data_IF_903179163496
#
_entry.id   IF_903179163496
#
_cell.length_a   1.000
_cell.length_b   1.000
_cell.length_c   1.000
_cell.angle_alpha   90.00
_cell.angle_beta   90.00
_cell.angle_gamma   90.00
#
_symmetry.space_group_name_H-M   'P 1'
#
loop_
_entity.id
_entity.type
_entity.pdbx_description
1 polymer ?
#
# COMPACT_ATOMS: atom_id res chain seq x y z
N UNK A 1 -1.44 9.75 -22.80
CA UNK A 1 -2.24 10.92 -22.38
C UNK A 1 -2.70 11.40 -21.43
N UNK A 2 -4.22 10.60 -21.44
CA UNK A 2 -5.19 10.94 -19.80
C UNK A 2 -4.20 10.31 -18.62
N UNK A 3 -3.24 9.83 -18.35
CA UNK A 3 -2.39 9.48 -17.26
C UNK A 3 -2.08 10.69 -16.57
N UNK A 4 -1.10 11.31 -17.90
CA UNK A 4 -0.15 12.66 -17.20
C UNK A 4 -0.84 13.80 -17.23
N UNK A 5 -1.74 14.26 -18.12
CA UNK A 5 -3.15 15.11 -17.78
C UNK A 5 -3.35 15.19 -16.72
N UNK A 6 -4.17 13.70 -15.62
CA UNK A 6 -4.39 13.63 -14.39
C UNK A 6 -3.17 14.10 -13.29
N UNK A 7 -2.36 13.47 -13.57
CA UNK A 7 -0.79 13.89 -12.61
C UNK A 7 -0.50 14.87 -12.65
N UNK A 8 -0.73 15.57 -13.81
CA UNK A 8 -0.15 16.93 -14.22
C UNK A 8 -1.11 17.71 -13.17
N UNK A 9 -2.26 17.61 -13.32
CA UNK A 9 -3.06 18.57 -12.39
C UNK A 9 -3.48 18.63 -11.06
N UNK A 10 -3.59 17.06 -10.57
CA UNK A 10 -3.09 17.17 -9.08
C UNK A 10 -1.80 17.51 -8.98
N UNK A 11 -0.83 17.54 -9.35
CA UNK A 11 0.48 18.18 -8.87
C UNK A 11 -0.12 19.68 -8.67
N UNK A 12 -0.76 20.61 -9.74
CA UNK A 12 -0.73 21.84 -9.72
C UNK A 12 -2.03 22.14 -8.83
N UNK A 13 -2.97 21.38 -8.47
CA UNK A 13 -4.34 21.91 -7.91
C UNK A 13 -4.84 20.84 -6.95
N UNK A 14 -4.30 19.87 -6.72
CA UNK A 14 -4.69 18.86 -5.46
C UNK A 14 -3.69 18.59 -4.09
N UNK A 15 -2.83 19.57 -4.04
CA UNK A 15 -1.56 19.42 -2.86
C UNK A 15 -1.99 20.58 -2.02
N UNK A 16 -1.16 20.34 -0.86
CA UNK A 16 -1.35 21.22 0.26
C UNK A 16 -2.68 20.80 1.11
N UNK A 17 -3.45 20.51 1.06
CA UNK A 17 -5.17 20.20 1.18
C UNK A 17 -5.86 21.32 0.68
N UNK A 18 -5.25 21.80 -0.30
CA UNK A 18 -6.30 22.81 -0.87
C UNK A 18 -7.66 22.47 -1.49
N UNK A 19 -8.41 22.87 -1.14
CA UNK A 19 -10.37 22.66 -0.92
C UNK A 19 -10.34 21.93 -0.52
N UNK A 20 -9.65 21.76 0.55
CA UNK A 20 -10.04 20.01 1.49
C UNK A 20 -10.79 20.39 2.85
N UNK A 21 -11.87 20.23 3.20
CA UNK A 21 -12.57 20.86 3.89
C UNK A 21 -13.13 19.54 5.23
N UNK A 22 -12.39 18.63 5.16
CA UNK A 22 -12.45 17.61 6.10
C UNK A 22 -10.69 17.98 6.81
N UNK A 23 -10.97 18.22 8.24
CA UNK A 23 -9.76 18.07 9.36
C UNK A 23 -8.63 17.21 8.99
N UNK A 24 -9.58 15.96 8.87
CA UNK A 24 -8.72 14.51 9.08
C UNK A 24 -7.80 14.69 7.37
N UNK A 25 -8.87 14.42 6.20
CA UNK A 25 -8.19 14.42 5.47
C UNK A 25 -6.76 15.64 5.13
N UNK A 26 -7.39 16.64 5.64
CA UNK A 26 -6.44 18.20 5.06
C UNK A 26 -5.00 17.21 5.84
N UNK A 27 -5.44 16.89 7.77
CA UNK A 27 -4.28 16.32 8.15
C UNK A 27 -3.22 15.59 7.28
N UNK A 28 -4.29 14.08 7.00
CA UNK A 28 -3.29 13.05 6.34
C UNK A 28 -2.70 13.76 5.14
N UNK A 29 -3.48 14.68 4.22
CA UNK A 29 -2.25 15.12 3.04
C UNK A 29 -1.53 15.51 3.30
N UNK A 30 -1.21 16.96 4.33
CA UNK A 30 -0.36 17.68 4.72
C UNK A 30 1.14 17.30 5.60
N UNK A 31 0.31 16.43 6.59
CA UNK A 31 1.17 16.32 7.64
C UNK A 31 1.85 14.33 7.46
N UNK A 32 1.54 13.83 6.27
CA UNK A 32 1.48 12.39 5.93
C UNK A 32 1.97 12.22 5.02
N UNK A 33 1.11 12.42 3.49
CA UNK A 33 1.24 12.41 2.31
C UNK A 33 2.39 13.20 1.94
N UNK A 34 2.32 14.37 2.01
CA UNK A 34 3.50 15.15 1.57
C UNK A 34 4.26 15.73 2.27
N UNK A 35 4.37 14.98 3.62
CA UNK A 35 5.56 15.24 4.71
C UNK A 35 7.28 15.16 4.10
N UNK A 36 7.94 16.16 4.22
CA UNK A 36 9.48 16.20 4.19
C UNK A 36 10.30 16.20 4.60
N UNK A 37 9.61 15.82 6.13
CA UNK A 37 10.92 15.56 7.50
C UNK A 37 11.68 13.91 6.84
N UNK A 38 12.94 14.03 7.07
CA UNK A 38 13.68 12.89 7.38
C UNK A 38 13.27 12.16 8.32
N UNK A 39 12.73 10.57 8.32
CA UNK A 39 13.08 9.90 9.14
C UNK A 39 13.99 8.71 8.67
N UNK A 40 14.58 7.61 10.29
CA UNK A 40 15.70 7.01 10.40
C UNK A 40 15.14 6.05 9.75
N UNK A 41 14.08 5.50 9.21
CA UNK A 41 14.00 4.34 8.13
C UNK A 41 14.53 4.85 6.89
N UNK A 42 14.47 5.91 6.02
CA UNK A 42 14.59 6.32 5.00
C UNK A 42 16.10 6.15 4.47
N UNK A 43 16.86 5.86 5.76
CA UNK A 43 18.45 5.22 4.97
C UNK A 43 18.26 3.96 5.02
N UNK A 44 17.59 3.06 5.77
CA UNK A 44 17.72 1.55 5.72
C UNK A 44 16.68 1.54 3.89
N UNK A 45 15.09 2.20 4.18
CA UNK A 45 14.61 1.82 2.74
C UNK A 45 15.53 2.52 1.79
N UNK A 46 16.38 3.31 1.30
CA UNK A 46 17.31 3.34 0.66
C UNK A 46 18.15 2.23 0.61
N UNK A 47 18.90 1.92 1.54
CA UNK A 47 19.82 0.89 1.02
C UNK A 47 18.96 -0.85 0.37
N UNK A 48 17.86 -0.84 1.05
CA UNK A 48 16.97 -1.42 0.49
C UNK A 48 17.09 -1.65 -1.10
N UNK A 49 16.17 -0.79 -1.21
CA UNK A 49 16.20 -0.18 -2.74
C UNK A 49 17.50 -0.56 -3.34
N UNK A 50 18.65 0.00 -3.39
CA UNK A 50 19.91 -0.31 -4.12
C UNK A 50 20.42 -1.80 -4.22
N UNK A 51 19.93 -2.63 -2.92
CA UNK A 51 20.30 -3.79 -3.14
C UNK A 51 19.27 -4.32 -4.26
N UNK A 52 18.31 -4.23 -4.23
CA UNK A 52 17.24 -4.39 -5.63
C UNK A 52 17.51 -4.18 -6.84
N UNK A 53 18.14 -2.82 -6.82
CA UNK A 53 18.47 -2.47 -8.69
C UNK A 53 19.58 -3.39 -8.67
N UNK A 54 20.54 -3.82 -7.86
CA UNK A 54 21.89 -4.53 -8.27
C UNK A 54 21.10 -5.89 -8.81
N UNK A 55 20.35 -6.87 -7.98
CA UNK A 55 19.13 -7.89 -8.17
C UNK A 55 18.26 -7.41 -9.69
N UNK A 56 17.84 -6.03 -9.79
CA UNK A 56 16.84 -6.25 -11.42
C UNK A 56 18.10 -5.89 -12.59
N UNK A 57 19.24 -5.50 -12.38
CA UNK A 57 19.86 -5.62 -13.51
C UNK A 57 20.11 -7.16 -13.91
N UNK A 58 19.80 -8.26 -12.82
CA UNK A 58 20.07 -9.60 -13.39
C UNK A 58 18.23 -10.25 -13.85
N UNK A 59 17.31 -9.44 -13.23
CA UNK A 59 15.81 -10.15 -13.27
C UNK A 59 14.84 -9.03 -13.64
N UNK A 60 14.34 -8.79 -15.20
CA UNK A 60 13.24 -8.12 -15.41
C UNK A 60 12.22 -8.06 -14.12
N UNK A 61 11.33 -8.82 -13.75
CA UNK A 61 10.82 -9.20 -13.32
C UNK A 61 10.63 -8.03 -11.68
N UNK A 62 12.21 -7.97 -11.25
CA UNK A 62 12.15 -7.59 -9.97
C UNK A 62 12.36 -5.77 -10.24
N UNK A 63 12.44 -5.17 -11.39
CA UNK A 63 12.48 -4.24 -11.67
C UNK A 63 11.14 -3.38 -11.87
N UNK A 64 10.22 -4.24 -12.77
CA UNK A 64 8.50 -4.22 -12.63
C UNK A 64 7.96 -3.60 -11.52
N UNK A 65 8.34 -4.76 -10.69
CA UNK A 65 7.47 -4.33 -9.52
C UNK A 65 8.15 -3.72 -8.08
N UNK A 66 9.28 -3.68 -8.24
CA UNK A 66 10.31 -2.62 -7.26
C UNK A 66 9.27 -1.32 -6.97
N UNK A 67 9.18 -0.72 -5.72
CA UNK A 67 8.93 0.71 -5.57
C UNK A 67 9.91 1.78 -5.48
N UNK A 68 9.56 3.24 -5.97
CA UNK A 68 10.68 4.32 -6.19
C UNK A 68 10.61 4.60 -5.07
N UNK A 69 11.23 5.39 -4.47
CA UNK A 69 12.10 6.09 -3.35
C UNK A 69 10.71 6.52 -2.76
N UNK A 70 10.25 7.65 -2.91
CA UNK A 70 8.81 8.63 -2.78
C UNK A 70 7.65 7.17 -2.18
N UNK A 71 7.49 5.86 -2.87
CA UNK A 71 6.96 5.23 -2.74
C UNK A 71 7.07 4.82 -1.37
N UNK A 72 8.14 4.06 -0.73
CA UNK A 72 9.00 3.25 -0.02
C UNK A 72 8.54 4.52 1.48
N UNK A 73 8.82 5.63 1.09
CA UNK A 73 8.79 7.14 2.17
C UNK A 73 7.46 7.29 2.16
N UNK A 74 6.34 6.75 1.43
CA UNK A 74 4.88 7.57 1.71
C UNK A 74 4.34 6.31 2.27
N UNK A 75 4.48 4.84 1.74
CA UNK A 75 3.92 4.15 2.98
C UNK A 75 4.83 3.76 4.44
N UNK A 76 5.69 4.01 4.76
CA UNK A 76 6.21 4.38 5.98
C UNK A 76 5.95 5.64 6.54
N UNK A 77 5.19 6.55 5.75
CA UNK A 77 4.62 7.38 6.70
C UNK A 77 3.29 6.83 7.31
N UNK A 78 2.53 6.47 6.15
CA UNK A 78 1.14 6.17 6.64
C UNK A 78 1.11 5.13 7.73
N UNK A 79 2.02 4.15 7.61
CA UNK A 79 2.42 3.05 8.62
C UNK A 79 2.69 3.76 9.48
N UNK A 80 3.64 4.69 10.11
CA UNK A 80 4.10 5.29 10.97
C UNK A 80 3.06 6.35 11.59
N UNK A 81 2.29 7.29 10.60
CA UNK A 81 0.63 7.39 11.64
C UNK A 81 -0.57 6.63 12.19
N UNK A 82 -0.47 5.70 11.31
CA UNK A 82 -1.49 4.68 11.88
C UNK A 82 -1.32 3.75 12.67
N UNK A 83 -0.07 3.26 13.00
CA UNK A 83 0.26 2.09 13.76
C UNK A 83 -0.29 0.54 13.25
N UNK A 84 -0.23 0.41 12.32
CA UNK A 84 -1.08 -1.28 11.94
C UNK A 84 -0.12 -2.34 12.72
N UNK A 85 -1.20 -3.00 13.29
CA UNK A 85 -0.34 -4.34 13.96
C UNK A 85 -0.21 -5.50 13.45
N UNK A 86 -1.38 -5.32 12.27
CA UNK A 86 -2.06 -6.84 11.67
C UNK A 86 -2.18 -6.39 10.09
N UNK A 87 -0.65 -6.55 9.64
CA UNK A 87 -0.77 -6.07 8.41
C UNK A 87 -0.81 -7.56 7.27
N UNK A 88 -1.40 -7.58 6.05
CA UNK A 88 -2.07 -8.28 5.00
C UNK A 88 -1.14 -7.61 3.72
N UNK A 89 -0.44 -8.16 3.28
CA UNK A 89 0.26 -7.77 1.83
C UNK A 89 0.43 -8.40 1.00
N UNK A 90 -0.74 -8.22 -0.33
CA UNK A 90 -1.07 -9.07 -1.53
C UNK A 90 0.00 -8.44 -2.86
N UNK A 91 1.07 -9.56 -2.86
CA UNK A 91 1.75 -8.65 -3.82
C UNK A 91 3.38 -7.99 -2.39
N UNK A 92 4.23 -8.48 -2.55
CA UNK A 92 5.25 -8.12 -1.90
C UNK A 92 6.14 -6.68 -2.56
N UNK A 93 6.32 -6.18 -3.49
CA UNK A 93 7.23 -5.40 -4.24
C UNK A 93 8.53 -5.64 -3.96
N UNK A 94 8.66 -7.03 -4.10
CA UNK A 94 10.16 -7.67 -4.33
C UNK A 94 10.83 -7.48 -2.27
N UNK A 95 9.77 -7.25 -1.50
CA UNK A 95 9.78 -6.90 -0.06
C UNK A 95 9.60 -6.32 0.35
N UNK A 96 9.86 -4.84 -0.54
CA UNK A 96 9.88 -3.16 0.00
C UNK A 96 8.49 -2.71 0.25
N UNK A 97 7.34 -3.37 0.02
CA UNK A 97 6.21 -3.20 0.55
C UNK A 97 5.91 -3.38 1.88
N UNK A 98 6.07 -4.87 2.22
CA UNK A 98 6.67 -4.88 3.74
C UNK A 98 7.63 -4.10 4.47
N UNK A 99 9.06 -4.17 4.11
CA UNK A 99 9.89 -3.22 5.06
C UNK A 99 9.11 -1.76 5.16
N UNK A 100 8.80 -1.02 3.92
CA UNK A 100 8.53 0.28 4.17
C UNK A 100 7.12 0.24 5.24
N UNK A 101 6.65 -0.43 5.76
CA UNK A 101 4.98 -0.18 6.62
C UNK A 101 5.52 -1.07 7.77
N UNK A 102 6.43 -2.19 8.06
CA UNK A 102 6.78 -2.38 9.43
C UNK A 102 7.89 -1.56 10.20
N UNK A 103 9.13 -1.09 9.24
CA UNK A 103 10.14 -0.11 9.44
C UNK A 103 9.97 1.18 10.66
N UNK A 104 8.63 1.05 11.25
CA UNK A 104 8.19 1.90 12.22
C UNK A 104 8.25 1.36 13.50
N UNK A 105 7.84 0.31 13.71
CA UNK A 105 7.96 -1.04 14.80
C UNK A 105 9.52 -1.78 14.70
N UNK A 106 9.79 -2.07 16.44
CA UNK A 106 10.88 -2.73 16.47
C UNK A 106 10.21 -4.30 17.21
N UNK A 107 9.10 -4.54 17.40
CA UNK A 107 8.52 -5.62 17.50
C UNK A 107 6.64 -5.12 17.79
N UNK A 108 5.98 -6.54 18.63
CA UNK A 108 4.43 -6.54 18.48
C UNK A 108 3.98 -6.04 16.93
N UNK A 109 4.54 -6.24 15.55
CA UNK A 109 3.78 -6.21 15.08
C UNK A 109 3.83 -7.40 13.88
N UNK A 110 2.92 -8.36 13.37
CA UNK A 110 2.77 -8.92 12.70
C UNK A 110 2.16 -8.76 11.20
N UNK A 111 2.98 -9.18 10.22
CA UNK A 111 2.83 -9.16 9.31
C UNK A 111 3.02 -10.19 8.12
N UNK A 112 2.27 -10.41 7.20
CA UNK A 112 2.28 -11.77 6.24
C UNK A 112 2.23 -10.84 5.02
N UNK A 113 2.94 -11.66 4.03
CA UNK A 113 3.54 -10.82 2.94
C UNK A 113 2.97 -12.13 2.09
N UNK A 114 2.18 -12.18 0.87
CA UNK A 114 1.65 -12.87 0.32
C UNK A 114 2.22 -12.86 -1.30
N UNK A 115 3.06 -14.10 -2.16
CA UNK A 115 3.36 -13.85 -3.29
C UNK A 115 3.09 -15.03 -4.12
N UNK A 116 3.05 -14.57 -5.37
CA UNK A 116 2.51 -15.92 -6.42
C UNK A 116 3.91 -16.24 -7.27
N UNK A 117 4.57 -15.15 -7.11
CA UNK A 117 5.98 -15.81 -7.92
C UNK A 117 7.28 -16.31 -7.22
N UNK A 118 7.75 -17.20 -7.50
CA UNK A 118 8.69 -18.04 -6.78
C UNK A 118 10.16 -17.03 -6.57
N UNK A 119 10.71 -16.36 -7.36
CA UNK A 119 11.36 -15.47 -7.60
C UNK A 119 11.22 -14.30 -6.43
N UNK A 120 9.93 -13.82 -6.68
CA UNK A 120 9.44 -12.46 -5.88
C UNK A 120 9.61 -12.89 -4.50
N UNK A 121 9.34 -14.21 -4.24
CA UNK A 121 8.92 -14.59 -2.75
C UNK A 121 10.70 -14.73 -2.25
N UNK A 122 11.21 -15.42 -3.27
CA UNK A 122 12.52 -15.60 -2.46
C UNK A 122 13.50 -14.17 -2.56
N UNK A 123 13.12 -12.96 -3.29
CA UNK A 123 13.79 -11.79 -3.06
C UNK A 123 13.39 -11.14 -2.32
N UNK A 124 12.07 -11.33 -2.22
CA UNK A 124 11.66 -10.61 -0.65
C UNK A 124 11.59 -11.58 0.92
N UNK A 125 12.22 -12.51 0.66
CA UNK A 125 12.56 -13.44 2.08
C UNK A 125 13.83 -12.92 2.46
N UNK A 126 14.82 -12.69 1.52
CA UNK A 126 16.43 -12.62 1.52
C UNK A 126 16.30 -10.77 1.99
N UNK A 127 15.48 -10.24 1.06
CA UNK A 127 15.86 -8.10 1.69
C UNK A 127 15.33 -8.61 3.33
N UNK A 128 14.16 -9.29 3.28
CA UNK A 128 13.53 -9.09 4.81
C UNK A 128 14.39 -9.51 5.96
N UNK A 129 14.69 -10.67 5.44
CA UNK A 129 15.98 -11.04 6.74
C UNK A 129 16.73 -10.61 7.14
N UNK A 130 17.73 -9.66 6.16
CA UNK A 130 18.68 -9.01 6.26
C UNK A 130 18.15 -7.40 6.85
N UNK A 131 16.96 -7.14 6.42
CA UNK A 131 16.81 -5.11 7.32
C UNK A 131 15.47 -5.15 7.75
N UNK A 132 14.68 -6.60 8.11
CA UNK A 132 13.41 -6.18 8.84
C UNK A 132 13.43 -6.21 9.92
N UNK A 133 13.23 -5.25 10.52
CA UNK A 133 13.36 -5.55 12.22
C UNK A 133 12.11 -5.44 13.06
N UNK A 134 10.83 -5.95 12.14
CA UNK A 134 9.54 -6.79 12.89
C UNK A 134 9.47 -8.21 11.90
N UNK A 135 8.88 -9.01 12.80
CA UNK A 135 8.72 -10.08 11.68
C UNK A 135 7.87 -10.03 10.63
N UNK A 136 8.11 -10.27 9.51
CA UNK A 136 7.07 -10.67 8.41
C UNK A 136 7.63 -12.20 7.70
N UNK A 137 5.87 -12.83 7.69
CA UNK A 137 6.06 -14.15 6.89
C UNK A 137 5.80 -13.99 5.70
N UNK A 138 6.68 -14.55 4.53
CA UNK A 138 6.24 -14.77 3.26
C UNK A 138 5.91 -15.90 2.90
N UNK A 139 4.67 -16.00 2.25
CA UNK A 139 3.87 -16.98 1.99
C UNK A 139 3.99 -17.36 0.47
N UNK A 140 4.28 -18.25 -0.39
CA UNK A 140 4.34 -18.59 -1.65
C UNK A 140 3.49 -19.41 -1.96
N UNK A 141 2.29 -18.92 -2.56
CA UNK A 141 0.83 -19.48 -2.83
C UNK A 141 0.05 -18.53 -3.86
N UNK A 142 -0.49 -19.04 -4.33
CA UNK A 142 -1.72 -18.04 -5.44
C UNK A 142 -2.33 -17.43 -4.25
N UNK A 143 -2.81 -15.77 -5.03
CA UNK A 143 -3.80 -15.13 -3.66
C UNK A 143 -5.01 -15.80 -3.54
N UNK A 144 -5.77 -16.11 -4.43
CA UNK A 144 -7.18 -16.77 -4.21
C UNK A 144 -7.26 -18.06 -3.48
N UNK A 145 -5.66 -18.56 -2.69
CA UNK A 145 -5.75 -19.38 -1.86
C UNK A 145 -4.97 -18.75 -0.34
N UNK A 146 -3.96 -18.17 -0.72
CA UNK A 146 -3.30 -17.66 0.35
C UNK A 146 -4.20 -16.37 1.23
N UNK A 147 -5.08 -15.65 0.58
CA UNK A 147 -5.43 -14.39 1.18
C UNK A 147 -6.69 -14.52 2.00
N UNK A 148 -7.39 -15.48 1.91
CA UNK A 148 -8.55 -16.21 2.39
C UNK A 148 -7.89 -16.92 3.88
N UNK A 149 -7.42 -17.71 3.75
CA UNK A 149 -6.42 -18.24 4.90
C UNK A 149 -5.64 -17.00 5.89
N UNK A 150 -4.95 -16.28 5.19
CA UNK A 150 -3.77 -14.80 6.06
C UNK A 150 -5.46 -14.07 6.24
N UNK A 151 -6.56 -13.24 5.78
CA UNK A 151 -7.59 -12.96 6.45
C UNK A 151 -8.46 -13.82 7.88
N UNK A 152 -8.52 -14.92 7.35
CA UNK A 152 -9.12 -15.99 8.92
C UNK A 152 -8.43 -15.84 9.83
N UNK A 153 -7.06 -16.05 9.95
CA UNK A 153 -5.92 -15.99 11.06
C UNK A 153 -5.86 -14.76 11.61
N UNK A 154 -5.79 -13.39 11.16
CA UNK A 154 -5.73 -12.12 11.63
C UNK A 154 -7.17 -11.96 11.94
N UNK A 155 -8.52 -12.49 11.58
CA UNK A 155 -9.38 -11.92 11.58
C UNK A 155 -10.16 -10.44 11.31
N UNK A 156 -9.43 -9.27 12.08
CA UNK A 156 -9.33 -8.13 11.51
C UNK A 156 -8.25 -7.34 11.48
N UNK A 157 -7.58 -7.34 10.36
CA UNK A 157 -6.21 -6.90 9.99
C UNK A 157 -6.80 -5.68 10.10
N UNK A 158 -5.72 -4.55 10.49
CA UNK A 158 -5.02 -3.40 10.92
C UNK A 158 -5.20 -2.95 9.37
N UNK A 159 -4.04 -3.51 8.28
CA UNK A 159 -3.89 -2.76 7.01
C UNK A 159 -3.60 -4.02 5.65
N UNK A 160 -4.21 -3.70 5.18
CA UNK A 160 -4.25 -4.41 3.75
C UNK A 160 -4.22 -3.74 2.44
N UNK A 161 -3.01 -4.15 2.13
CA UNK A 161 -2.30 -3.81 0.51
C UNK A 161 -3.05 -5.00 -0.43
N UNK A 162 -3.31 -4.26 -1.65
CA UNK A 162 -3.26 -5.11 -2.78
C UNK A 162 -2.17 -4.43 -3.39
N UNK A 163 -1.04 -5.27 -4.19
CA UNK A 163 -0.09 -4.79 -5.27
C UNK A 163 -0.38 -5.59 -6.62
N UNK A 164 -0.53 -3.90 -7.77
CA UNK A 164 -0.69 -4.13 -9.23
C UNK A 164 -1.07 -5.72 -9.41
N UNK A 165 -1.94 -6.08 -9.07
CA UNK A 165 -2.69 -7.35 -8.58
C UNK A 165 -4.10 -7.23 -10.27
N UNK A 166 -3.00 -7.73 -11.36
CA UNK A 166 -3.66 -7.92 -12.67
C UNK A 166 -5.20 -8.94 -12.94
N UNK A 167 -6.06 -9.07 -12.89
CA UNK A 167 -7.18 -9.86 -13.32
C UNK A 167 -7.98 -10.06 -12.24
N UNK A 168 -7.44 -10.23 -11.12
CA UNK A 168 -7.90 -10.67 -9.92
C UNK A 168 -8.12 -9.40 -9.00
N UNK A 169 -8.35 -8.39 -8.90
CA UNK A 169 -8.25 -7.29 -8.44
C UNK A 169 -9.78 -7.20 -7.47
N UNK A 170 -10.77 -7.43 -8.35
CA UNK A 170 -12.22 -7.04 -7.90
C UNK A 170 -12.32 -8.33 -6.62
N UNK A 171 -11.78 -9.05 -6.85
CA UNK A 171 -12.17 -10.65 -6.65
C UNK A 171 -11.74 -10.35 -5.30
N UNK A 172 -10.43 -10.52 -5.03
CA UNK A 172 -8.92 -10.58 -3.79
C UNK A 172 -10.07 -9.04 -2.84
N UNK A 173 -10.27 -7.77 -3.24
CA UNK A 173 -11.14 -6.89 -2.90
C UNK A 173 -12.91 -7.58 -2.31
N UNK A 174 -13.47 -7.94 -3.12
CA UNK A 174 -14.91 -9.09 -2.19
C UNK A 174 -13.89 -9.73 -1.24
N UNK A 175 -13.36 -10.78 -1.21
CA UNK A 175 -12.88 -11.38 -0.42
C UNK A 175 -12.04 -10.64 1.30
N UNK A 176 -11.74 -9.44 0.68
CA UNK A 176 -11.40 -8.45 2.09
C UNK A 176 -12.58 -7.83 2.87
N UNK A 177 -13.74 -7.56 2.14
CA UNK A 177 -14.84 -7.11 2.69
C UNK A 177 -15.64 -7.24 3.80
N UNK A 178 -15.51 -8.40 3.85
CA UNK A 178 -16.20 -9.57 5.29
C UNK A 178 -15.13 -9.31 7.16
N UNK A 179 -13.76 -8.84 6.50
CA UNK A 179 -12.75 -8.62 7.62
C UNK A 179 -12.37 -6.96 7.57
N UNK A 180 -12.80 -6.12 7.05
CA UNK A 180 -12.78 -4.97 6.96
C UNK A 180 -13.56 -3.89 8.27
N UNK A 181 -12.81 -3.68 9.41
CA UNK A 181 -13.38 -3.10 10.46
C UNK A 181 -13.07 -1.40 10.50
N UNK A 182 -13.54 -0.66 11.03
CA UNK A 182 -13.23 0.91 11.52
C UNK A 182 -12.08 1.44 11.33
N UNK A 183 -11.02 0.72 11.82
CA UNK A 183 -9.64 1.02 11.59
C UNK A 183 -9.00 0.57 10.56
N UNK A 184 -9.41 -0.76 9.90
CA UNK A 184 -8.49 -1.17 8.63
C UNK A 184 -8.09 0.18 8.16
N UNK A 185 -7.18 0.10 7.14
CA UNK A 185 -6.59 0.45 6.36
C UNK A 185 -6.74 0.14 5.25
N UNK A 186 -7.11 0.31 4.11
CA UNK A 186 -7.01 -0.46 2.42
C UNK A 186 -6.28 -0.13 2.01
N UNK A 187 -4.91 -0.25 1.36
CA UNK A 187 -4.25 0.47 0.11
C UNK A 187 -4.18 -0.95 -0.89
N UNK A 188 -4.34 -0.19 -1.82
CA UNK A 188 -4.34 -0.52 -3.54
C UNK A 188 -3.04 0.16 -4.45
N UNK A 189 -2.59 -0.73 -5.07
CA UNK A 189 -1.73 0.46 -6.23
C UNK A 189 -2.52 -0.36 -7.48
N UNK A 190 -1.99 0.19 -8.45
CA UNK A 190 -2.35 -0.39 -9.69
C UNK A 190 -3.50 0.49 -9.86
N UNK A 191 -4.32 1.32 -9.17
CA UNK A 191 -5.98 2.16 -9.59
C UNK A 191 -6.09 2.31 -10.52
N UNK A 192 -5.23 2.52 -11.25
CA UNK A 192 -5.34 3.60 -13.01
C UNK A 192 -4.88 2.41 -13.62
N UNK A 193 -4.26 0.61 -13.82
CA UNK A 193 -3.48 0.49 -14.31
C UNK A 193 -3.93 -0.43 -15.94
N UNK A 194 -5.45 -0.35 -15.30
CA UNK A 194 -6.29 -0.42 -16.62
C UNK A 194 -7.97 -0.30 -16.23
N UNK A 195 -8.72 -0.21 -17.46
CA UNK A 195 -10.39 -0.08 -17.18
C UNK A 195 -10.35 -0.70 -15.68
N UNK A 196 -10.20 -2.14 -15.82
CA UNK A 196 -10.85 -3.06 -15.21
C UNK A 196 -10.33 -2.66 -13.53
N UNK A 197 -9.00 -2.49 -13.24
CA UNK A 197 -8.39 -2.32 -12.24
C UNK A 197 -9.48 -0.85 -11.20
N UNK A 198 -9.47 0.65 -12.53
CA UNK A 198 -9.97 1.32 -12.49
C UNK A 198 -11.20 1.00 -11.73
N UNK A 199 -12.38 0.00 -12.31
CA UNK A 199 -13.82 -0.58 -12.03
C UNK A 199 -13.47 -1.00 -10.57
N UNK A 200 -12.50 -1.99 -10.24
CA UNK A 200 -12.35 -2.77 -9.02
C UNK A 200 -12.03 -1.34 -7.93
N UNK A 201 -11.00 -0.15 -8.18
CA UNK A 201 -10.95 0.53 -7.49
C UNK A 201 -12.23 1.45 -7.13
N UNK A 202 -12.58 1.59 -8.20
CA UNK A 202 -15.09 2.21 -7.39
C UNK A 202 -15.18 1.52 -6.76
N UNK A 203 -15.19 0.15 -7.36
CA UNK A 203 -16.31 -0.72 -6.23
C UNK A 203 -15.59 -0.43 -4.33
N UNK A 204 -14.37 -0.49 -4.58
CA UNK A 204 -13.36 -0.25 -2.82
C UNK A 204 -14.12 1.01 -2.32
N UNK A 205 -14.23 1.68 -3.58
CA UNK A 205 -14.55 3.43 -2.71
C UNK A 205 -16.32 3.03 -2.52
N UNK A 206 -16.69 1.91 -3.19
CA UNK A 206 -18.30 1.73 -2.78
C UNK A 206 -18.46 0.90 -1.44
N UNK A 207 -18.15 0.52 -1.44
CA UNK A 207 -17.87 -0.48 -0.02
C UNK A 207 -19.10 0.39 1.33
N UNK A 208 -19.90 -0.63 1.47
CA UNK A 208 -20.54 0.18 2.36
C UNK A 208 -20.37 0.81 3.67
N UNK A 209 -19.33 0.28 4.64
CA UNK A 209 -18.62 0.87 5.46
C UNK A 209 -17.57 1.92 4.79
N UNK A 210 -17.21 1.84 3.75
CA UNK A 210 -16.02 3.15 3.42
C UNK A 210 -16.38 4.65 3.37
N UNK A 211 -15.92 5.10 3.87
CA UNK A 211 -15.60 6.88 4.34
C UNK A 211 -15.23 7.38 3.12
N UNK A 212 -13.59 7.87 4.01
CA UNK A 212 -12.91 8.51 2.99
C UNK A 212 -11.83 7.81 2.27
N UNK A 213 -12.09 8.26 1.07
CA UNK A 213 -10.76 7.12 0.23
C UNK A 213 -10.12 8.62 -0.70
N UNK A 214 -8.66 8.58 -0.78
CA UNK A 214 -8.22 8.98 -1.44
C UNK A 214 -7.18 8.18 -2.91
N UNK A 215 -7.69 9.01 -3.88
CA UNK A 215 -7.14 8.60 -5.07
C UNK A 215 -5.97 9.25 -5.95
N UNK A 216 -4.66 9.28 -5.49
CA UNK A 216 -3.33 9.54 -5.50
C UNK A 216 -2.83 9.00 -6.72
N UNK A 217 -3.84 8.85 -7.73
CA UNK A 217 -3.01 8.51 -9.03
C UNK A 217 -2.97 7.19 -9.29
N UNK A 218 -1.51 6.46 -8.78
CA UNK A 218 -1.21 4.94 -8.82
C UNK A 218 -1.76 4.03 -7.76
N UNK A 219 -1.87 4.44 -6.80
CA UNK A 219 -2.12 4.56 -5.25
C UNK A 219 -3.82 5.02 -4.99
N UNK A 220 -4.30 3.59 -4.23
CA UNK A 220 -5.41 4.20 -3.47
C UNK A 220 -5.75 3.87 -2.16
N UNK A 221 -6.15 4.92 -1.36
CA UNK A 221 -6.38 4.31 0.07
C UNK A 221 -7.80 4.62 0.31
N UNK A 222 -8.52 3.53 1.29
CA UNK A 222 -9.64 3.81 1.67
C UNK A 222 -9.85 3.47 3.00
N UNK A 223 -10.27 4.11 4.10
CA UNK A 223 -10.38 4.57 5.35
C UNK A 223 -12.03 4.15 5.85
N UNK A 224 -12.03 3.33 6.56
CA UNK A 224 -13.82 3.19 6.99
C UNK A 224 -14.17 3.55 8.56
N UNK A 225 -13.17 4.47 8.85
CA UNK A 225 -13.89 5.41 10.82
C UNK A 225 -14.97 6.02 10.22
N UNK A 226 -15.82 5.50 11.22
CA UNK A 226 -17.19 6.32 11.67
C UNK A 226 -17.04 7.88 11.16
N UNK A 227 -18.37 8.67 11.10
CA UNK A 227 -17.87 9.55 11.34
C UNK A 227 -17.43 10.70 10.48
N UNK A 228 -16.62 10.23 9.68
CA UNK A 228 -15.60 10.96 8.45
C UNK A 228 -16.93 10.49 7.29
N UNK A 229 -16.53 12.20 6.45
CA UNK A 229 -17.30 12.46 5.21
C UNK A 229 -17.06 10.98 4.40
N UNK A 230 -18.22 10.47 3.49
CA UNK A 230 -18.22 9.45 2.72
C UNK A 230 -18.02 10.22 1.40
N UNK A 231 -16.36 10.43 1.29
CA UNK A 231 -15.73 11.10 -0.38
C UNK A 231 -14.83 10.80 -0.76
N UNK A 232 -14.58 10.65 -1.85
CA UNK A 232 -13.08 10.28 -2.74
C UNK A 232 -12.81 11.92 -2.49
N UNK A 233 -11.20 11.81 -2.49
CA UNK A 233 -10.51 13.32 -2.39
C UNK A 233 -9.01 12.93 -3.51
N UNK A 234 -8.99 13.52 -4.39
CA UNK A 234 -7.89 13.17 -5.45
C UNK A 234 -6.30 14.29 -4.77
N UNK A 235 -5.43 12.99 -4.81
CA UNK A 235 -4.14 13.66 -4.72
C UNK A 235 -2.90 12.71 -5.87
N UNK A 236 -1.41 13.16 -5.38
CA UNK A 236 -0.68 13.21 -6.14
C UNK A 236 0.44 12.41 -5.33
N UNK A 237 0.84 11.32 -5.10
CA UNK A 237 2.57 10.70 -4.92
C UNK A 237 3.42 10.91 -5.52
N UNK A 238 4.46 12.11 -4.89
CA UNK A 238 5.21 12.86 -5.16
C UNK A 238 6.58 12.67 -4.69
#
# INVERSE_FOLDING_TARGET
MKRFLKRLYRYLFCRKGYGVHSPFVFDLITNVLEERHGYYAYTELKAARLMLQDAAKMKNAVKRQSLSRHECEWLFRLANRFKPCRIIMVGSGAGLIPLSLTSYASGGLHGIALEQDAVMANVARSLLRERATSPVEVRYETYEVSLPKALAEFGHPDCIVLDEITGALSALLRCCAGYIHEDTLLIVRGIDASPEANEAWRTACAFPSATVSIDACTWGIVFFRPGLPRKTFGHVVC
#
